data_IF_397755244813
#
_entry.id   IF_397755244813
#
_cell.length_a   1.000
_cell.length_b   1.000
_cell.length_c   1.000
_cell.angle_alpha   90.00
_cell.angle_beta   90.00
_cell.angle_gamma   90.00
#
_symmetry.space_group_name_H-M   'P 1'
#
loop_
_entity.id
_entity.type
_entity.pdbx_description
1 polymer ?
#
# COMPACT_ATOMS: atom_id res chain seq x y z
N UNK A 1 29.05 -9.70 -26.48
CA UNK A 1 29.30 -10.86 -25.77
C UNK A 1 29.49 -10.01 -24.03
N UNK A 2 30.42 -9.29 -23.47
CA UNK A 2 30.89 -8.70 -22.46
C UNK A 2 29.66 -7.94 -22.03
N UNK A 3 28.95 -7.55 -22.57
CA UNK A 3 27.97 -6.37 -22.32
C UNK A 3 27.03 -7.89 -21.63
N UNK A 4 26.34 -8.89 -22.18
CA UNK A 4 25.69 -9.81 -21.78
C UNK A 4 26.06 -10.43 -20.41
N UNK A 5 27.70 -11.22 -20.71
CA UNK A 5 27.92 -12.02 -19.32
C UNK A 5 28.15 -11.24 -18.27
N UNK A 6 27.89 -9.88 -18.35
CA UNK A 6 28.09 -8.87 -16.99
C UNK A 6 26.85 -8.37 -16.62
N UNK A 7 25.40 -9.00 -17.34
CA UNK A 7 24.05 -8.37 -16.69
C UNK A 7 23.76 -8.70 -15.57
N UNK A 8 23.50 -8.00 -14.64
CA UNK A 8 22.95 -8.45 -13.31
C UNK A 8 21.73 -7.68 -13.31
N UNK A 9 20.71 -7.89 -14.29
CA UNK A 9 18.99 -7.46 -14.14
C UNK A 9 18.66 -8.84 -15.26
N UNK A 10 17.68 -8.76 -15.30
CA UNK A 10 16.82 -9.60 -16.36
C UNK A 10 16.98 -9.24 -17.76
N UNK A 11 17.29 -10.70 -18.62
CA UNK A 11 17.91 -10.44 -19.79
C UNK A 11 16.71 -10.43 -20.89
N UNK A 12 16.15 -9.62 -22.13
CA UNK A 12 15.03 -10.11 -22.97
C UNK A 12 15.82 -10.08 -23.93
N UNK A 13 15.48 -11.16 -25.04
CA UNK A 13 15.87 -10.92 -26.27
C UNK A 13 14.34 -11.58 -26.96
N UNK A 14 14.46 -10.80 -28.40
CA UNK A 14 13.50 -11.12 -29.58
C UNK A 14 14.02 -11.36 -30.39
N UNK A 15 13.97 -12.73 -30.60
CA UNK A 15 14.28 -13.57 -32.13
C UNK A 15 13.68 -12.61 -33.34
N UNK A 16 14.69 -12.07 -34.34
CA UNK A 16 14.20 -11.98 -35.84
C UNK A 16 15.28 -12.48 -36.81
N UNK A 17 14.50 -13.32 -37.74
CA UNK A 17 14.81 -13.97 -38.96
C UNK A 17 13.97 -14.74 -39.58
N UNK A 18 14.68 -14.99 -40.63
CA UNK A 18 13.83 -15.95 -41.77
C UNK A 18 12.93 -17.36 -41.10
N UNK A 19 11.71 -17.45 -42.19
CA UNK A 19 11.15 -18.86 -41.58
C UNK A 19 11.86 -19.85 -41.37
N UNK A 20 12.65 -20.21 -42.34
CA UNK A 20 13.78 -21.87 -42.18
C UNK A 20 14.69 -21.77 -41.31
N UNK A 21 14.76 -20.21 -40.95
CA UNK A 21 15.82 -20.06 -39.44
C UNK A 21 15.65 -20.09 -38.37
N UNK A 22 14.38 -19.55 -38.45
CA UNK A 22 13.78 -19.91 -37.02
C UNK A 22 12.95 -21.53 -36.85
N UNK A 23 12.49 -22.10 -37.65
CA UNK A 23 12.14 -23.36 -37.58
C UNK A 23 13.25 -24.31 -37.55
N UNK A 24 14.24 -23.88 -37.63
CA UNK A 24 15.87 -24.50 -37.66
C UNK A 24 15.76 -25.50 -36.18
N UNK A 25 16.06 -26.32 -36.50
CA UNK A 25 16.68 -27.55 -34.96
C UNK A 25 17.39 -26.76 -34.13
N UNK A 26 18.65 -26.01 -34.81
CA UNK A 26 19.84 -25.55 -34.33
C UNK A 26 19.42 -23.96 -33.54
N UNK A 27 18.12 -23.83 -34.33
CA UNK A 27 18.09 -21.90 -33.62
C UNK A 27 16.83 -22.18 -32.50
N UNK A 28 15.91 -23.25 -32.71
CA UNK A 28 15.44 -24.22 -31.41
C UNK A 28 15.76 -24.32 -30.37
N UNK A 29 16.70 -25.05 -30.44
CA UNK A 29 18.09 -25.73 -29.56
C UNK A 29 18.89 -24.34 -29.17
N UNK A 30 19.30 -23.43 -29.46
CA UNK A 30 19.57 -22.08 -28.84
C UNK A 30 18.91 -21.22 -28.05
N UNK A 31 17.34 -21.34 -28.54
CA UNK A 31 16.94 -20.46 -27.45
C UNK A 31 16.36 -21.90 -26.78
N UNK A 32 16.49 -23.03 -26.46
CA UNK A 32 16.35 -23.25 -25.15
C UNK A 32 17.51 -23.65 -24.73
N UNK A 33 18.23 -23.12 -24.75
CA UNK A 33 19.92 -23.08 -23.80
C UNK A 33 20.16 -21.74 -23.83
N UNK A 34 19.52 -20.33 -24.30
CA UNK A 34 19.17 -19.07 -23.69
C UNK A 34 18.43 -19.05 -22.43
N UNK A 35 17.02 -19.78 -22.79
CA UNK A 35 16.01 -19.72 -21.68
C UNK A 35 16.58 -20.71 -20.00
N UNK A 36 17.65 -21.93 -20.51
CA UNK A 36 18.12 -21.83 -19.14
C UNK A 36 19.15 -21.35 -18.84
N UNK A 37 19.48 -20.58 -19.15
CA UNK A 37 20.56 -19.27 -18.78
C UNK A 37 19.43 -18.30 -17.84
N UNK A 38 18.34 -18.32 -18.15
CA UNK A 38 17.19 -17.53 -17.45
C UNK A 38 16.96 -16.07 -18.35
N UNK A 39 17.62 -16.02 -19.23
CA UNK A 39 17.13 -15.02 -20.35
C UNK A 39 15.35 -15.02 -20.66
N UNK A 40 14.95 -14.04 -20.98
CA UNK A 40 13.15 -14.03 -21.43
C UNK A 40 13.03 -14.00 -22.90
N UNK A 41 12.30 -14.93 -23.46
CA UNK A 41 12.18 -14.92 -25.03
C UNK A 41 10.71 -14.30 -25.08
N UNK A 42 10.68 -12.97 -25.96
CA UNK A 42 10.20 -12.02 -26.36
C UNK A 42 9.22 -13.54 -27.42
N UNK A 43 8.24 -13.58 -27.74
CA UNK A 43 8.25 -14.24 -28.98
C UNK A 43 7.69 -13.78 -29.91
N UNK A 44 8.31 -14.33 -31.18
CA UNK A 44 8.09 -13.53 -32.60
C UNK A 44 6.62 -13.94 -33.18
N UNK A 45 6.57 -12.68 -33.92
CA UNK A 45 5.08 -12.63 -34.73
C UNK A 45 4.90 -13.34 -36.10
N UNK A 46 4.07 -13.49 -36.37
CA UNK A 46 3.58 -13.91 -37.96
C UNK A 46 3.87 -12.73 -38.81
N UNK A 47 4.32 -13.13 -39.80
CA UNK A 47 4.07 -11.24 -40.56
C UNK A 47 5.09 -11.41 -42.24
N UNK A 48 5.02 -10.49 -42.50
CA UNK A 48 5.97 -10.57 -43.68
C UNK A 48 7.29 -10.40 -43.66
N UNK A 49 8.08 -11.20 -43.50
CA UNK A 49 9.91 -11.21 -43.76
C UNK A 49 10.43 -10.77 -44.56
N UNK A 50 11.88 -10.18 -43.96
CA UNK A 50 12.62 -9.42 -45.30
C UNK A 50 13.04 -10.43 -47.12
N UNK A 51 12.78 -11.19 -46.69
CA UNK A 51 12.72 -12.73 -47.79
C UNK A 51 11.02 -12.68 -48.98
N UNK A 52 10.75 -11.63 -48.32
CA UNK A 52 9.27 -11.77 -49.02
C UNK A 52 8.09 -13.09 -48.39
N UNK A 53 8.91 -13.89 -47.92
CA UNK A 53 7.80 -15.03 -47.14
C UNK A 53 6.53 -14.79 -45.98
N UNK A 54 5.81 -14.94 -45.90
CA UNK A 54 4.94 -14.65 -44.48
C UNK A 54 4.72 -16.23 -43.92
N UNK A 55 5.08 -15.90 -42.34
CA UNK A 55 5.24 -16.77 -41.29
C UNK A 55 5.81 -16.18 -39.91
N UNK A 56 6.25 -17.37 -39.28
CA UNK A 56 6.15 -16.84 -37.73
C UNK A 56 8.25 -16.64 -37.89
N UNK A 57 9.14 -15.51 -37.27
CA UNK A 57 10.24 -15.22 -37.29
C UNK A 57 10.24 -13.45 -37.59
N UNK A 58 9.27 -12.67 -37.53
CA UNK A 58 9.26 -11.13 -37.67
C UNK A 58 9.42 -11.08 -36.06
N UNK A 59 9.84 -10.43 -36.06
CA UNK A 59 10.74 -9.53 -34.53
C UNK A 59 9.25 -9.01 -34.03
N UNK A 60 8.65 -8.95 -32.60
CA UNK A 60 7.61 -8.35 -32.31
C UNK A 60 7.75 -6.64 -32.20
N UNK A 61 6.50 -6.09 -32.45
CA UNK A 61 6.90 -4.84 -32.51
C UNK A 61 7.47 -3.78 -31.35
N UNK A 62 7.96 -2.47 -31.53
CA UNK A 62 8.47 -1.78 -29.71
C UNK A 62 7.52 -2.30 -28.93
N UNK A 63 6.05 -1.54 -29.32
CA UNK A 63 5.05 -1.67 -28.68
C UNK A 63 4.60 -2.80 -27.70
N UNK A 64 5.05 -3.90 -28.53
CA UNK A 64 4.53 -5.55 -27.89
C UNK A 64 5.09 -5.84 -27.13
N UNK A 65 6.69 -5.23 -27.39
CA UNK A 65 7.89 -5.26 -26.44
C UNK A 65 8.14 -4.80 -25.24
N UNK A 66 7.51 -3.81 -25.25
CA UNK A 66 7.64 -2.64 -24.16
C UNK A 66 6.46 -3.33 -23.11
N UNK A 67 5.20 -3.71 -23.76
CA UNK A 67 3.83 -4.17 -23.40
C UNK A 67 4.44 -5.55 -22.74
N UNK A 68 5.12 -6.38 -23.15
CA UNK A 68 5.52 -8.23 -22.47
C UNK A 68 6.75 -7.81 -21.50
N UNK A 69 7.52 -6.73 -21.64
CA UNK A 69 8.40 -6.56 -20.05
C UNK A 69 8.05 -5.62 -19.09
N UNK A 70 6.48 -5.25 -19.13
CA UNK A 70 6.15 -4.77 -18.23
C UNK A 70 5.35 -6.03 -17.37
N UNK A 71 4.57 -6.25 -18.43
CA UNK A 71 3.84 -7.54 -17.94
C UNK A 71 4.55 -7.95 -17.02
N UNK A 72 6.20 -8.88 -17.38
CA UNK A 72 7.00 -9.86 -17.20
C UNK A 72 6.98 -9.42 -15.51
N UNK A 73 7.48 -8.14 -15.78
CA UNK A 73 7.50 -7.65 -14.22
C UNK A 73 6.83 -7.58 -13.22
N UNK A 74 5.53 -7.09 -13.94
CA UNK A 74 4.61 -6.93 -13.24
C UNK A 74 3.85 -7.94 -12.42
N UNK A 75 3.82 -9.23 -13.35
CA UNK A 75 3.43 -10.78 -12.89
C UNK A 75 4.56 -11.08 -11.40
N UNK A 76 5.71 -10.68 -11.44
CA UNK A 76 6.74 -11.05 -10.57
C UNK A 76 6.86 -9.88 -9.38
N UNK A 77 5.94 -9.06 -9.30
CA UNK A 77 5.90 -8.08 -8.12
C UNK A 77 5.59 -8.96 -6.89
N UNK A 78 5.94 -8.78 -6.21
CA UNK A 78 5.51 -9.94 -4.42
C UNK A 78 4.09 -9.82 -4.03
N UNK A 79 3.17 -8.35 -4.19
CA UNK A 79 2.27 -8.23 -4.17
C UNK A 79 0.93 -8.26 -5.09
N UNK A 80 1.30 -8.73 -6.38
CA UNK A 80 0.66 -8.94 -7.38
C UNK A 80 -0.44 -9.70 -7.39
N UNK A 81 -1.44 -9.49 -7.71
CA UNK A 81 -2.99 -9.78 -7.03
C UNK A 81 -3.21 -10.20 -5.55
N UNK A 82 -2.30 -8.91 -4.87
CA UNK A 82 -3.27 -8.94 -3.55
C UNK A 82 -4.14 -7.80 -3.68
N UNK A 83 -4.66 -7.48 -2.69
CA UNK A 83 -6.04 -6.45 -2.53
C UNK A 83 -5.28 -5.93 -0.83
N UNK A 84 -5.10 -4.49 -1.02
CA UNK A 84 -4.41 -3.67 0.51
C UNK A 84 -5.32 -2.46 0.29
N UNK A 85 -6.02 -2.74 2.01
CA UNK A 85 -7.17 -1.71 2.37
C UNK A 85 -6.01 -1.15 3.39
N UNK A 86 -6.04 0.36 2.92
CA UNK A 86 -5.40 1.41 3.61
C UNK A 86 -6.48 2.74 4.49
N UNK A 87 -6.50 3.13 5.65
CA UNK A 87 -7.18 4.18 5.82
C UNK A 87 -5.66 5.30 6.20
N UNK A 88 -5.98 6.67 5.58
CA UNK A 88 -5.36 7.67 5.86
C UNK A 88 -6.00 9.11 6.25
N UNK A 89 -5.15 9.86 6.58
CA UNK A 89 -5.36 11.43 7.56
C UNK A 89 -6.23 11.46 8.50
N UNK A 90 -7.15 12.51 9.01
CA UNK A 90 -7.71 12.54 10.26
C UNK A 90 -9.19 12.42 9.88
N UNK A 91 -10.09 12.27 10.46
CA UNK A 91 -11.84 12.38 10.80
C UNK A 91 -11.77 13.59 11.17
N UNK A 92 -13.12 14.51 10.71
CA UNK A 92 -13.82 15.84 10.98
C UNK A 92 -14.92 15.06 11.64
N UNK A 93 -15.27 15.57 12.51
CA UNK A 93 -16.97 15.63 13.32
C UNK A 93 -17.19 16.95 13.88
N UNK A 94 -18.10 16.73 12.95
CA UNK A 94 -18.87 18.56 13.03
C UNK A 94 -19.57 18.63 14.20
N UNK A 95 -19.06 19.74 14.68
CA UNK A 95 -20.14 20.43 15.90
C UNK A 95 -21.04 21.41 15.11
N UNK A 96 -21.01 21.96 13.80
CA UNK A 96 -21.90 22.93 13.20
C UNK A 96 -21.20 22.93 11.78
N UNK A 97 -21.91 22.93 10.86
CA UNK A 97 -21.71 23.65 9.69
C UNK A 97 -20.24 24.46 9.76
N UNK A 98 -19.66 24.73 10.51
CA UNK A 98 -18.37 25.24 9.75
C UNK A 98 -16.73 25.01 11.14
N UNK A 99 -17.30 24.33 12.35
CA UNK A 99 -16.51 23.50 13.07
C UNK A 99 -16.43 22.62 13.08
N UNK A 100 -15.41 21.82 13.45
CA UNK A 100 -15.54 20.33 13.75
C UNK A 100 -14.50 19.58 14.57
N UNK A 101 -14.30 18.66 15.47
CA UNK A 101 -13.46 17.77 16.32
C UNK A 101 -12.49 16.93 14.97
N UNK A 102 -11.12 17.65 15.44
CA UNK A 102 -10.34 16.33 14.43
C UNK A 102 -8.70 16.46 15.05
N UNK A 103 -8.00 15.59 14.22
CA UNK A 103 -6.78 15.45 14.32
C UNK A 103 -5.40 16.01 13.72
N UNK A 104 -4.38 16.44 14.01
CA UNK A 104 -3.75 16.89 13.08
C UNK A 104 -2.83 16.38 12.02
N UNK A 105 -3.10 15.31 11.56
CA UNK A 105 -2.84 14.01 10.88
C UNK A 105 -2.67 15.20 9.35
N UNK A 106 -1.87 15.06 9.11
CA UNK A 106 -1.33 15.09 7.32
C UNK A 106 -2.20 14.16 6.09
N UNK A 107 -2.17 12.99 6.76
CA UNK A 107 -2.78 11.65 5.98
C UNK A 107 -1.27 10.98 5.11
N UNK A 108 0.15 11.79 4.94
CA UNK A 108 1.34 11.90 4.49
C UNK A 108 1.38 10.01 4.53
N UNK A 109 1.54 9.85 5.82
CA UNK A 109 2.01 7.90 5.94
C UNK A 109 1.00 7.09 5.18
N UNK A 110 -0.26 7.28 5.46
CA UNK A 110 -0.76 5.96 4.45
C UNK A 110 -0.88 6.64 3.19
N UNK A 111 -0.71 7.51 2.43
CA UNK A 111 -0.44 7.53 1.16
C UNK A 111 0.91 7.21 0.55
N UNK A 112 2.27 7.37 1.24
CA UNK A 112 3.23 6.58 1.58
C UNK A 112 3.25 5.16 1.40
N UNK A 113 2.71 4.44 2.13
CA UNK A 113 2.06 3.43 2.13
C UNK A 113 1.62 2.88 0.89
N UNK A 114 0.47 3.23 0.56
CA UNK A 114 -0.47 3.16 -0.40
C UNK A 114 0.54 3.24 -1.66
N UNK A 115 1.52 3.74 -2.05
CA UNK A 115 2.70 4.44 -3.50
C UNK A 115 3.09 2.96 -2.82
N UNK A 116 4.00 2.82 -1.57
CA UNK A 116 4.80 1.61 -1.81
C UNK A 116 4.16 0.42 -2.24
N UNK A 117 2.64 -0.22 -1.46
CA UNK A 117 1.96 -1.17 -1.55
C UNK A 117 1.77 -1.05 -3.39
N UNK A 118 1.22 0.05 -3.91
CA UNK A 118 1.06 0.02 -5.86
C UNK A 118 2.25 -0.63 -6.24
N UNK A 119 3.43 0.01 -5.98
CA UNK A 119 4.63 -0.38 -6.53
C UNK A 119 5.01 -1.59 -6.03
N UNK A 120 4.81 -2.56 -5.52
CA UNK A 120 4.73 -3.89 -5.36
C UNK A 120 3.70 -4.96 -5.78
N UNK A 121 3.13 -4.03 -6.98
CA UNK A 121 1.86 -4.78 -7.49
C UNK A 121 0.30 -5.24 -6.97
N UNK A 122 0.61 -4.10 -5.29
CA UNK A 122 -1.29 -4.26 -4.92
C UNK A 122 -2.03 -3.44 -5.74
N UNK A 123 -3.56 -3.81 -5.54
CA UNK A 123 -4.41 -3.12 -5.63
C UNK A 123 -5.01 -2.55 -4.73
N UNK A 124 -4.63 -1.39 -4.56
CA UNK A 124 -4.86 -0.66 -3.03
C UNK A 124 -6.25 0.38 -3.17
N UNK A 125 -6.91 -0.40 -2.07
CA UNK A 125 -8.06 0.69 -1.79
C UNK A 125 -7.85 1.63 -0.65
N UNK A 126 -7.59 2.56 -0.87
CA UNK A 126 -7.38 3.74 0.05
C UNK A 126 -8.69 4.80 0.53
N UNK A 127 -8.75 4.48 1.62
CA UNK A 127 -10.10 5.24 2.46
C UNK A 127 -9.26 6.32 3.17
N UNK A 128 -9.77 7.70 2.58
CA UNK A 128 -8.83 8.96 2.99
C UNK A 128 -9.52 9.98 4.17
N UNK A 129 -9.54 10.36 5.46
CA UNK A 129 -10.36 11.64 5.32
C UNK A 129 -9.99 12.73 5.05
N UNK A 130 -10.48 13.81 5.34
CA UNK A 130 -9.91 15.08 4.78
C UNK A 130 -7.70 15.51 4.70
N UNK A 131 -7.23 15.37 3.31
CA UNK A 131 -6.17 15.93 3.14
C UNK A 131 -5.75 16.76 1.87
N UNK A 132 -4.69 17.66 2.06
CA UNK A 132 -3.83 17.93 1.10
C UNK A 132 -3.15 17.01 -0.04
N UNK A 133 -2.91 16.02 0.32
CA UNK A 133 -1.80 14.60 -0.27
C UNK A 133 -2.69 14.30 -1.75
N UNK A 134 -2.22 14.02 -2.45
CA UNK A 134 -2.95 13.47 -3.89
C UNK A 134 -1.89 12.43 -4.08
N UNK A 135 -2.26 11.68 -4.81
CA UNK A 135 -1.68 10.38 -5.72
C UNK A 135 -2.53 10.19 -6.59
N UNK A 136 -1.64 9.55 -8.18
CA UNK A 136 -1.96 9.24 -9.11
C UNK A 136 -1.59 7.91 -9.28
N UNK A 137 -2.36 6.55 -9.50
CA UNK A 137 -1.59 5.40 -9.20
C UNK A 137 -2.69 4.66 -10.47
N UNK A 138 -2.44 3.72 -11.33
CA UNK A 138 -3.75 2.77 -12.37
C UNK A 138 -3.96 1.87 -11.15
N UNK A 139 -3.48 1.20 -9.91
CA UNK A 139 -3.89 0.29 -9.12
C UNK A 139 -4.71 0.80 -7.73
N UNK A 140 -4.20 2.07 -7.28
CA UNK A 140 -4.85 3.48 -6.64
C UNK A 140 -6.06 3.36 -6.58
N UNK A 141 -7.02 2.86 -5.90
CA UNK A 141 -8.84 3.49 -5.42
C UNK A 141 -8.95 4.21 -4.52
N UNK A 142 -8.88 5.72 -4.77
CA UNK A 142 -8.98 6.50 -3.28
C UNK A 142 -10.34 6.81 -3.09
N UNK A 143 -11.00 6.57 -2.24
CA UNK A 143 -12.39 6.89 -1.40
C UNK A 143 -12.05 7.93 -0.19
N UNK A 144 -12.62 9.38 -0.67
CA UNK A 144 -12.77 10.38 0.59
C UNK A 144 -13.79 9.76 1.48
N UNK A 145 -13.43 10.18 2.79
CA UNK A 145 -14.32 10.46 3.56
C UNK A 145 -14.70 11.20 4.69
N UNK A 146 -15.23 11.61 5.57
CA UNK A 146 -14.95 13.01 6.44
C UNK A 146 -14.78 12.51 7.65
N UNK A 147 -15.97 11.86 8.13
CA UNK A 147 -16.16 11.30 9.62
C UNK A 147 -15.88 10.32 9.64
N UNK A 148 -15.12 9.63 11.11
CA UNK A 148 -15.10 8.26 11.53
C UNK A 148 -16.14 7.64 11.26
N UNK A 149 -17.46 7.73 11.43
CA UNK A 149 -18.33 7.08 10.92
C UNK A 149 -18.66 6.51 9.18
N UNK A 150 -18.31 7.37 8.69
CA UNK A 150 -18.24 7.35 7.47
C UNK A 150 -17.47 6.53 6.80
N UNK A 151 -15.71 6.57 7.54
CA UNK A 151 -14.63 5.36 7.79
C UNK A 151 -14.55 4.20 7.74
N UNK A 152 -15.51 4.03 9.25
CA UNK A 152 -15.99 2.86 9.89
C UNK A 152 -17.13 1.97 8.28
N UNK A 153 -18.13 2.67 7.59
CA UNK A 153 -18.87 2.20 6.90
C UNK A 153 -18.19 1.49 5.52
N UNK A 154 -17.24 2.89 5.00
CA UNK A 154 -16.24 2.37 3.49
C UNK A 154 -14.93 1.32 3.86
N UNK A 155 -14.47 1.03 5.70
CA UNK A 155 -13.62 0.24 5.65
C UNK A 155 -14.07 -1.45 5.97
N UNK A 156 -15.74 -1.60 6.32
CA UNK A 156 -16.22 -2.35 6.77
C UNK A 156 -16.97 -3.33 5.25
N UNK A 157 -17.36 -2.09 4.34
CA UNK A 157 -17.29 -2.73 2.97
C UNK A 157 -16.58 -3.44 1.93
N UNK A 158 -14.94 -2.72 2.49
CA UNK A 158 -14.07 -3.41 1.52
C UNK A 158 -13.59 -4.77 2.26
N UNK A 159 -13.22 -4.98 3.51
CA UNK A 159 -12.71 -5.51 4.42
C UNK A 159 -12.48 -6.78 4.21
N UNK A 160 -13.40 -7.98 4.22
CA UNK A 160 -13.82 -9.15 3.83
C UNK A 160 -13.27 -9.47 2.22
N UNK A 161 -13.15 -8.58 1.74
CA UNK A 161 -12.42 -8.95 -0.17
C UNK A 161 -11.02 -8.57 -0.14
N UNK A 162 -10.42 -8.02 1.00
CA UNK A 162 -9.03 -7.66 1.27
C UNK A 162 -7.91 -8.78 1.67
N UNK A 163 -6.47 -8.81 1.49
CA UNK A 163 -5.65 -9.48 1.81
C UNK A 163 -5.08 -8.93 2.96
N UNK A 164 -4.59 -7.90 3.10
CA UNK A 164 -3.97 -6.97 3.93
C UNK A 164 -4.84 -5.54 4.56
N UNK A 165 -5.38 -5.39 5.83
CA UNK A 165 -5.71 -4.29 5.81
C UNK A 165 -4.79 -3.22 6.92
N UNK A 166 -4.10 -1.90 6.37
CA UNK A 166 -3.61 -1.33 7.15
C UNK A 166 -4.17 0.28 7.98
N UNK A 167 -4.25 0.31 9.07
CA UNK A 167 -5.39 1.24 9.67
C UNK A 167 -3.86 2.44 10.06
N UNK A 168 -3.49 3.72 9.16
CA UNK A 168 -2.86 4.72 9.59
C UNK A 168 -4.08 6.09 9.53
N UNK A 169 -5.03 6.19 9.23
CA UNK A 169 -6.44 7.44 9.71
C UNK A 169 -6.03 7.21 11.22
N UNK A 170 -5.98 9.33 11.95
CA UNK A 170 -5.89 9.39 13.06
C UNK A 170 -7.40 9.78 12.72
N UNK A 171 -8.01 8.78 13.24
CA UNK A 171 -9.56 8.52 13.68
C UNK A 171 -9.78 9.57 15.09
N UNK A 172 -10.57 10.38 14.93
CA UNK A 172 -11.45 10.81 16.38
C UNK A 172 -11.97 10.02 17.37
N UNK A 173 -11.69 10.05 18.26
CA UNK A 173 -12.29 8.42 19.58
C UNK A 173 -13.59 9.71 19.45
N UNK A 174 -13.60 10.82 19.81
CA UNK A 174 -14.95 11.35 19.79
C UNK A 174 -15.54 11.95 19.28
N UNK A 175 -16.58 12.58 19.18
CA UNK A 175 -17.39 13.33 18.62
C UNK A 175 -18.69 13.66 19.35
N UNK A 176 -18.97 14.93 18.93
CA UNK A 176 -20.20 15.94 19.20
C UNK A 176 -21.34 14.57 19.80
N UNK A 177 -22.13 14.85 20.39
CA UNK A 177 -23.57 13.88 20.36
C UNK A 177 -24.70 14.74 19.60
N UNK A 178 -24.63 15.88 19.68
CA UNK A 178 -25.62 16.06 18.64
C UNK A 178 -25.19 17.58 18.02
N UNK A 179 -25.13 16.94 16.49
CA UNK A 179 -24.81 18.26 15.39
C UNK A 179 -25.65 19.59 15.47
N UNK A 180 -25.35 20.94 15.37
CA UNK A 180 -26.04 22.02 15.57
C UNK A 180 -26.46 22.23 13.92
N UNK A 181 -27.04 22.43 13.54
CA UNK A 181 -28.16 22.25 12.36
C UNK A 181 -27.89 23.89 11.60
N UNK A 182 -27.29 24.59 12.44
CA UNK A 182 -26.69 26.36 12.25
C UNK A 182 -25.71 26.84 12.97
N UNK A 183 -25.01 27.35 12.36
CA UNK A 183 -23.51 27.75 13.26
C UNK A 183 -23.79 28.30 14.24
N UNK A 184 -23.44 27.78 15.70
CA UNK A 184 -23.71 28.63 17.07
C UNK A 184 -23.34 29.99 17.18
N UNK A 185 -24.22 30.75 17.93
CA UNK A 185 -23.59 32.52 18.02
C UNK A 185 -23.24 32.51 19.23
N UNK A 186 -21.95 33.42 19.38
CA UNK A 186 -21.37 33.73 20.35
C UNK A 186 -21.95 34.40 21.48
N UNK A 187 -23.03 33.51 22.20
CA UNK A 187 -24.13 34.38 22.84
C UNK A 187 -23.95 34.23 24.65
N UNK A 188 -23.16 33.42 24.79
CA UNK A 188 -22.01 33.22 26.27
C UNK A 188 -20.98 33.41 26.41
N UNK A 189 -20.30 33.84 27.25
CA UNK A 189 -18.48 33.57 27.51
C UNK A 189 -17.98 32.31 27.29
N UNK A 190 -18.48 30.97 28.29
CA UNK A 190 -18.72 29.98 27.67
C UNK A 190 -19.29 28.99 27.26
N UNK A 191 -18.89 27.48 26.09
CA UNK A 191 -19.66 26.98 25.59
C UNK A 191 -19.04 25.43 25.97
N UNK A 192 -20.36 24.47 26.67
CA UNK A 192 -19.85 23.07 26.43
C UNK A 192 -20.33 22.31 25.16
N UNK A 193 -19.41 21.43 25.53
CA UNK A 193 -19.68 20.15 24.40
C UNK A 193 -19.68 19.03 24.69
N UNK A 194 -20.93 18.33 24.78
CA UNK A 194 -21.09 16.99 25.11
C UNK A 194 -20.73 16.06 23.97
N UNK A 195 -19.77 14.94 24.51
CA UNK A 195 -18.60 13.74 23.26
C UNK A 195 -19.51 12.65 23.70
N UNK A 196 -19.67 12.10 22.78
CA UNK A 196 -19.78 10.70 22.82
C UNK A 196 -18.81 9.90 21.76
N UNK A 197 -18.28 8.42 22.54
CA UNK A 197 -17.24 7.87 21.55
C UNK A 197 -17.76 7.30 20.30
N UNK A 198 -16.83 7.66 19.70
CA UNK A 198 -16.75 6.67 18.07
C UNK A 198 -16.72 5.28 18.02
N UNK A 199 -16.75 4.69 17.31
CA UNK A 199 -16.32 3.33 17.07
C UNK A 199 -15.72 3.12 16.61
N UNK A 200 -14.76 2.18 17.63
CA UNK A 200 -13.09 1.43 17.32
C UNK A 200 -13.04 0.67 15.86
N UNK A 201 -13.30 1.10 14.73
CA UNK A 201 -12.70 0.34 13.77
C UNK A 201 -11.74 -0.65 13.66
N UNK A 202 -10.35 -0.22 14.08
CA UNK A 202 -9.53 -1.46 14.20
C UNK A 202 -9.88 -2.69 15.50
N UNK A 203 -10.69 -2.59 16.13
CA UNK A 203 -10.87 -3.23 17.11
C UNK A 203 -12.10 -3.99 16.20
N UNK A 204 -13.19 -3.76 15.80
CA UNK A 204 -13.74 -3.82 14.67
C UNK A 204 -13.47 -4.90 13.95
N UNK A 205 -12.47 -4.73 13.22
CA UNK A 205 -11.83 -5.12 12.39
C UNK A 205 -11.41 -6.94 13.17
N UNK A 206 -10.75 -6.72 14.05
CA UNK A 206 -9.86 -7.57 14.72
C UNK A 206 -10.85 -8.72 15.16
N UNK A 207 -12.36 -8.50 15.11
CA UNK A 207 -12.93 -9.23 15.83
C UNK A 207 -14.00 -10.13 14.30
N UNK A 208 -13.79 -9.83 13.62
CA UNK A 208 -14.35 -9.85 12.19
C UNK A 208 -13.41 -10.66 11.41
N UNK A 209 -11.89 -10.84 11.87
CA UNK A 209 -10.56 -10.94 10.73
C UNK A 209 -10.89 -12.41 10.66
N UNK A 210 -10.64 -12.83 9.82
CA UNK A 210 -10.68 -14.08 9.10
C UNK A 210 -9.25 -14.81 8.69
N UNK A 211 -8.68 -13.99 7.42
CA UNK A 211 -7.73 -14.55 6.82
C UNK A 211 -6.42 -13.36 6.35
N UNK A 212 -7.53 -12.30 6.76
CA UNK A 212 -6.45 -10.77 6.69
C UNK A 212 -5.16 -10.56 7.54
N UNK A 213 -4.54 -9.86 7.13
CA UNK A 213 -3.03 -8.88 7.70
C UNK A 213 -3.52 -8.12 8.06
N UNK A 214 -3.81 -7.99 9.45
CA UNK A 214 -4.04 -6.78 10.00
C UNK A 214 -3.35 -5.82 11.26
N UNK A 215 -2.71 -4.57 10.70
CA UNK A 215 -2.15 -3.58 10.78
C UNK A 215 -2.32 -2.29 11.58
N UNK A 216 -2.09 -2.24 12.93
CA UNK A 216 -2.54 -0.55 13.26
C UNK A 216 -1.72 0.05 13.74
N UNK A 217 -1.65 0.96 13.74
CA UNK A 217 -1.03 1.86 13.99
C UNK A 217 -1.53 2.49 15.97
N UNK A 218 -0.51 3.00 16.77
CA UNK A 218 -0.19 2.97 17.61
C UNK A 218 0.71 4.60 17.73
N UNK A 219 0.32 5.72 18.48
CA UNK A 219 0.84 6.68 18.97
C UNK A 219 0.59 7.36 20.55
N UNK A 220 1.51 6.61 21.35
CA UNK A 220 1.81 6.94 22.90
C UNK A 220 2.69 7.91 23.27
N UNK A 221 2.99 8.01 24.52
CA UNK A 221 3.64 8.94 24.89
C UNK A 221 4.35 8.63 26.40
N UNK A 222 3.30 7.21 27.22
CA UNK A 222 4.13 6.88 28.06
C UNK A 222 3.78 5.17 28.12
N UNK A 223 4.29 4.49 28.97
CA UNK A 223 4.65 2.98 28.44
C UNK A 223 4.51 2.48 27.18
N UNK A 224 4.80 2.81 26.29
CA UNK A 224 4.82 3.30 24.96
C UNK A 224 4.49 1.65 24.43
N UNK A 225 5.90 0.99 24.70
CA UNK A 225 5.71 -0.78 24.71
C UNK A 225 4.38 -1.56 24.89
N UNK A 226 4.48 -1.01 26.00
CA UNK A 226 3.59 -2.12 26.91
C UNK A 226 2.05 -2.05 26.57
N UNK A 227 1.27 -0.75 26.11
CA UNK A 227 0.65 -0.48 25.69
C UNK A 227 0.17 -0.95 23.99
N UNK A 228 1.44 -0.29 23.22
CA UNK A 228 1.25 -0.74 22.22
C UNK A 228 1.05 -2.65 22.05
N UNK A 229 1.62 -3.52 22.74
CA UNK A 229 1.85 -4.93 23.12
C UNK A 229 0.30 -5.37 23.48
N UNK A 230 -0.39 -4.11 24.47
CA UNK A 230 -1.94 -4.78 25.09
C UNK A 230 -2.87 -4.20 23.70
N UNK A 231 -2.39 -3.47 22.89
CA UNK A 231 -3.49 -2.81 21.64
C UNK A 231 -3.17 -3.97 20.52
N UNK A 232 -2.20 -4.28 20.40
CA UNK A 232 -2.26 -5.65 19.61
C UNK A 232 -2.31 -6.57 19.56
N UNK A 233 -2.55 -7.14 21.12
CA UNK A 233 -3.53 -8.78 21.30
C UNK A 233 -5.00 -8.22 21.65
N UNK A 234 -5.62 -7.25 22.11
CA UNK A 234 -6.88 -7.02 22.20
C UNK A 234 -7.65 -6.62 21.23
N UNK A 235 -7.04 -5.97 20.06
CA UNK A 235 -7.42 -5.92 18.52
C UNK A 235 -7.12 -6.76 17.65
N UNK A 236 -6.59 -8.12 17.94
CA UNK A 236 -6.46 -9.14 17.13
C UNK A 236 -5.63 -8.60 15.73
N UNK A 237 -4.26 -7.88 16.07
CA UNK A 237 -4.19 -7.61 15.28
C UNK A 237 -2.45 -8.27 14.56
N UNK A 238 -1.85 -8.22 13.49
CA UNK A 238 -0.77 -8.95 13.15
C UNK A 238 0.43 -8.51 13.43
N UNK A 239 0.24 -7.10 13.46
CA UNK A 239 1.63 -6.02 13.54
C UNK A 239 0.94 -4.82 13.42
N UNK A 240 1.40 -4.24 15.06
CA UNK A 240 1.79 -2.94 15.53
C UNK A 240 2.57 -2.16 15.15
N UNK A 241 2.33 -0.22 14.44
CA UNK A 241 3.46 0.10 14.09
C UNK A 241 3.29 1.18 15.20
N UNK A 242 4.24 1.42 16.19
CA UNK A 242 4.29 2.54 17.31
C UNK A 242 5.14 3.74 17.12
N UNK A 243 4.55 4.78 17.16
CA UNK A 243 4.93 5.77 16.62
C UNK A 243 5.28 6.79 17.95
N UNK A 244 6.24 7.19 18.93
CA UNK A 244 6.43 8.28 19.69
C UNK A 244 6.63 9.78 19.55
N UNK A 245 5.57 10.15 20.14
CA UNK A 245 5.77 11.74 20.37
C UNK A 245 7.01 12.27 21.19
N UNK A 246 7.72 11.47 22.09
CA UNK A 246 8.45 11.80 22.64
C UNK A 246 10.34 11.99 21.88
N UNK A 247 10.16 11.27 20.51
CA UNK A 247 11.23 11.44 19.85
C UNK A 247 11.12 12.75 18.58
N UNK A 248 12.26 13.46 18.65
CA UNK A 248 12.20 14.58 17.84
C UNK A 248 12.23 14.19 16.47
N UNK A 249 11.31 14.92 15.50
CA UNK A 249 10.99 14.94 14.40
C UNK A 249 10.31 13.69 13.66
N UNK A 250 9.54 12.85 14.90
CA UNK A 250 9.05 12.22 14.73
C UNK A 250 7.32 12.85 14.89
N UNK A 251 6.55 12.84 13.86
CA UNK A 251 5.20 13.42 13.90
C UNK A 251 4.11 13.27 12.69
N UNK A 252 2.70 14.13 13.22
CA UNK A 252 1.86 14.39 12.16
C UNK A 252 2.63 14.83 11.08
N UNK A 253 2.90 16.07 10.69
CA UNK A 253 3.58 16.94 10.00
C UNK A 253 4.36 16.97 9.24
N UNK A 254 5.39 16.47 9.86
CA UNK A 254 6.71 16.07 9.75
C UNK A 254 6.99 15.29 7.76
N UNK A 255 8.07 15.24 7.50
CA UNK A 255 8.51 13.93 6.25
C UNK A 255 9.14 13.11 6.86
N UNK A 256 9.73 12.77 8.13
CA UNK A 256 10.19 11.78 8.60
C UNK A 256 9.38 11.43 9.61
N UNK A 257 9.85 9.93 10.02
CA UNK A 257 9.52 8.98 11.37
C UNK A 257 10.06 8.41 11.82
N UNK A 258 10.15 8.12 13.28
CA UNK A 258 10.95 6.93 14.00
C UNK A 258 9.88 6.10 14.46
N UNK A 259 9.87 4.80 13.65
CA UNK A 259 9.07 3.42 14.41
C UNK A 259 9.28 2.44 14.76
N UNK A 260 8.65 2.15 15.72
CA UNK A 260 9.30 0.27 16.35
C UNK A 260 7.78 -0.91 15.72
N UNK A 261 8.12 -1.21 14.87
CA UNK A 261 7.03 -2.71 14.62
C UNK A 261 7.15 -3.78 15.74
N UNK A 262 6.17 -4.28 16.30
CA UNK A 262 5.80 -4.99 16.88
C UNK A 262 4.79 -6.26 16.41
N UNK A 263 5.27 -7.20 16.31
CA UNK A 263 4.57 -8.15 15.15
C UNK A 263 3.46 -9.48 16.67
N UNK A 264 2.78 -10.33 16.27
CA UNK A 264 2.08 -11.27 17.06
C UNK A 264 2.77 -12.29 17.86
N UNK A 265 4.09 -12.17 17.30
CA UNK A 265 4.97 -13.36 18.26
C UNK A 265 5.67 -12.74 19.37
N UNK A 266 5.06 -11.26 19.41
CA UNK A 266 6.01 -10.40 20.37
C UNK A 266 7.57 -9.83 19.85
N UNK A 267 7.64 -9.94 18.29
CA UNK A 267 9.15 -9.63 18.37
C UNK A 267 9.02 -8.17 18.12
N UNK A 268 10.02 -7.09 18.73
CA UNK A 268 10.13 -5.95 18.47
C UNK A 268 11.15 -5.47 17.81
N UNK A 269 11.44 -4.75 16.76
CA UNK A 269 12.10 -4.15 15.69
C UNK A 269 12.18 -2.60 15.69
N UNK A 270 12.97 -2.08 15.84
CA UNK A 270 13.02 -0.70 16.23
C UNK A 270 14.03 -0.33 14.80
N UNK A 271 13.06 0.95 14.80
CA UNK A 271 14.06 1.54 13.30
C UNK A 271 14.52 2.83 13.54
N UNK A 272 15.60 3.37 12.78
CA UNK A 272 15.75 5.08 13.53
C UNK A 272 15.21 5.85 12.43
N UNK A 273 15.19 7.06 13.01
CA UNK A 273 14.76 7.99 11.87
C UNK A 273 15.24 7.87 10.54
N UNK A 274 13.86 7.86 9.60
CA UNK A 274 13.76 7.82 8.26
C UNK A 274 12.66 8.76 7.70
N UNK A 275 12.78 8.73 6.66
CA UNK A 275 11.10 9.22 5.42
C UNK A 275 10.31 8.32 5.66
N UNK A 276 8.94 9.25 5.98
CA UNK A 276 7.85 8.15 5.77
C UNK A 276 8.05 7.39 4.45
N UNK A 277 8.73 7.47 3.37
CA UNK A 277 8.68 6.83 2.10
C UNK A 277 9.60 5.15 2.63
N UNK A 278 10.57 5.57 3.37
CA UNK A 278 11.63 4.49 3.92
C UNK A 278 10.73 3.52 4.92
N UNK A 279 10.11 4.18 5.77
CA UNK A 279 9.49 3.29 6.58
C UNK A 279 8.24 2.66 6.28
N UNK A 280 7.21 3.31 4.76
CA UNK A 280 6.84 2.34 4.18
C UNK A 280 6.80 1.21 3.66
N UNK A 281 8.29 1.39 3.48
CA UNK A 281 9.17 -0.13 2.62
C UNK A 281 9.39 -0.98 3.78
N UNK A 282 10.07 -0.73 5.00
CA UNK A 282 10.46 -1.31 5.74
C UNK A 282 9.01 -2.16 6.45
N UNK A 283 8.03 -1.63 6.23
CA UNK A 283 6.51 -1.70 7.05
C UNK A 283 6.18 -2.96 5.86
N UNK A 284 6.18 -2.92 4.59
CA UNK A 284 5.62 -3.74 3.70
C UNK A 284 6.46 -5.27 3.44
N UNK A 285 8.18 -4.76 3.85
CA UNK A 285 8.96 -5.63 4.09
C UNK A 285 8.90 -6.78 4.70
N UNK A 286 8.61 -6.34 6.28
CA UNK A 286 8.08 -6.70 7.42
C UNK A 286 7.08 -7.64 7.34
N UNK A 287 5.45 -7.04 6.20
CA UNK A 287 4.81 -7.90 6.18
C UNK A 287 4.88 -8.82 5.66
N UNK A 288 5.53 -8.96 4.20
CA UNK A 288 6.13 -9.72 3.27
C UNK A 288 6.96 -10.70 3.85
N UNK A 289 7.67 -10.67 4.83
CA UNK A 289 8.18 -11.40 5.14
C UNK A 289 7.68 -12.46 6.34
N UNK A 290 6.34 -11.92 6.77
CA UNK A 290 5.11 -12.67 7.91
C UNK A 290 4.28 -13.34 7.27
N UNK A 291 4.33 -13.09 5.83
CA UNK A 291 2.75 -14.03 5.30
C UNK A 291 3.39 -15.07 4.40
N UNK A 292 4.68 -14.95 4.09
CA UNK A 292 5.81 -15.71 3.60
C UNK A 292 6.55 -16.55 4.40
N UNK A 293 6.31 -16.53 5.73
CA UNK A 293 7.15 -17.59 6.98
C UNK A 293 6.23 -18.79 7.00
#
# INVERSE_FOLDING_TARGET
>A
LATYLSAKCPVYFAPAMDLDMYLHASTLHSFQVLKSYGNIMIPATSGELASGLVGEGRMAEPEDILTFIENDILDKLPLKGKKVLITAGPTYEAIDPVRFIGNHSSGKMGFEIAKASANLGAEVILITGPTHEKITHSLINVIPVVSAEAMFNEVHNYFKNVDIAILSAAVADFKPKEIASQKIKKNTETFTLELVKTKDILASLGAIKTKQYLVGFALETTNELENAKEKLKRKNLNLIVLNSLNDEGAGFKGDTNKVTFIDDEDTVTEYQLKSKAAVASDLLNKILENIHA
#
